data_IF_307431052396
#
_entry.id   IF_307431052396
#
_cell.length_a   1.000
_cell.length_b   1.000
_cell.length_c   1.000
_cell.angle_alpha   90.00
_cell.angle_beta   90.00
_cell.angle_gamma   90.00
#
_symmetry.space_group_name_H-M   'P 1'
#
loop_
_entity.id
_entity.type
_entity.pdbx_description
1 polymer ?
#
# COMPACT_ATOMS: atom_id res chain seq x y z
N UNK A 1 -6.26 -18.72 -5.52
CA UNK A 1 -4.90 -19.28 -4.08
C UNK A 1 -3.55 -18.42 -3.82
N UNK A 2 -2.55 -18.44 -4.87
CA UNK A 2 -1.57 -17.24 -4.02
C UNK A 2 -1.91 -16.22 -3.51
N UNK A 3 -3.05 -15.33 -3.46
CA UNK A 3 -3.20 -14.37 -2.79
C UNK A 3 -3.16 -14.90 -1.14
N UNK A 4 -4.04 -15.39 -0.81
CA UNK A 4 -4.28 -16.13 0.20
C UNK A 4 -3.17 -17.01 1.23
N UNK A 5 -2.56 -17.41 0.49
CA UNK A 5 -1.07 -17.77 1.08
C UNK A 5 -0.49 -17.27 1.25
N UNK A 6 0.10 -16.11 0.87
CA UNK A 6 1.09 -14.81 0.58
C UNK A 6 0.45 -13.61 2.05
N UNK A 7 -0.85 -13.75 2.03
CA UNK A 7 -1.73 -12.92 3.28
C UNK A 7 -1.10 -13.90 4.31
N UNK A 8 -1.61 -14.78 4.64
CA UNK A 8 -1.09 -15.83 5.88
C UNK A 8 0.26 -16.25 5.90
N UNK A 9 1.44 -15.92 5.17
CA UNK A 9 2.42 -16.13 5.27
C UNK A 9 2.81 -14.51 5.80
N UNK A 10 2.53 -13.34 5.14
CA UNK A 10 2.57 -12.02 5.81
C UNK A 10 1.80 -12.03 7.14
N UNK A 11 1.15 -12.50 7.61
CA UNK A 11 0.50 -12.21 8.96
C UNK A 11 1.24 -12.93 10.03
N UNK A 12 2.00 -14.22 9.38
CA UNK A 12 2.47 -15.77 10.07
C UNK A 12 4.09 -14.35 10.24
N UNK A 13 4.65 -13.85 9.58
CA UNK A 13 6.05 -13.69 9.69
C UNK A 13 6.27 -11.92 10.31
N UNK A 14 5.33 -11.20 9.84
CA UNK A 14 5.27 -9.86 9.91
C UNK A 14 4.12 -9.12 10.94
N UNK A 15 2.98 -10.11 11.48
CA UNK A 15 2.26 -9.77 12.18
C UNK A 15 0.85 -8.95 11.06
N UNK A 16 -0.24 -9.23 12.16
CA UNK A 16 -1.41 -8.68 10.94
C UNK A 16 -1.69 -6.78 11.26
N UNK A 17 -0.92 -6.56 11.42
CA UNK A 17 -0.65 -5.10 11.36
C UNK A 17 0.27 -4.43 9.83
N UNK A 18 1.17 -5.16 9.67
CA UNK A 18 1.81 -5.19 8.50
C UNK A 18 1.26 -5.73 7.52
N UNK A 19 0.58 -6.59 7.24
CA UNK A 19 -0.46 -7.27 6.47
C UNK A 19 -1.39 -6.40 6.25
N UNK A 20 -2.22 -5.79 6.84
CA UNK A 20 -3.29 -4.71 6.53
C UNK A 20 -2.62 -3.68 6.16
N UNK A 21 -1.69 -2.75 6.38
CA UNK A 21 -0.31 -2.08 5.60
C UNK A 21 -0.40 -2.36 3.88
N UNK A 22 -0.09 -3.57 4.15
CA UNK A 22 0.91 -4.14 2.72
C UNK A 22 -0.30 -3.91 1.58
N UNK A 23 -1.41 -4.57 2.20
CA UNK A 23 -2.88 -4.71 1.58
C UNK A 23 -3.48 -3.03 0.73
N UNK A 24 -3.45 -2.43 1.80
CA UNK A 24 -4.13 -0.44 1.70
C UNK A 24 -2.84 -0.47 0.82
N UNK A 25 -1.64 -0.57 0.49
CA UNK A 25 -0.36 -0.76 -0.55
C UNK A 25 -0.64 -1.17 -1.92
N UNK A 26 -1.33 -2.11 -2.06
CA UNK A 26 -1.50 -3.35 -3.60
C UNK A 26 -2.09 -2.17 -4.20
N UNK A 27 -3.44 -1.42 -3.51
CA UNK A 27 -4.44 -0.25 -4.55
C UNK A 27 -3.81 0.40 -5.47
N UNK A 28 -2.82 1.30 -4.56
CA UNK A 28 -1.81 2.21 -5.84
C UNK A 28 -0.57 1.61 -6.53
N UNK A 29 -0.18 0.67 -5.96
CA UNK A 29 0.43 -0.52 -6.52
C UNK A 29 0.21 -0.78 -8.43
N UNK A 30 -1.37 -1.55 -7.98
CA UNK A 30 -2.04 -1.81 -8.99
C UNK A 30 -2.64 -0.42 -10.18
N UNK A 31 -2.21 0.18 -9.49
CA UNK A 31 -2.85 1.97 -10.64
C UNK A 31 -1.20 2.28 -11.15
N UNK A 32 -0.04 1.87 -10.35
CA UNK A 32 0.98 1.82 -11.13
C UNK A 32 1.29 0.79 -12.31
N UNK A 33 0.87 -0.07 -12.02
CA UNK A 33 0.91 -1.39 -12.53
C UNK A 33 0.63 -1.48 -14.05
N UNK A 34 -1.33 -0.65 -13.83
CA UNK A 34 -1.79 -0.45 -15.11
C UNK A 34 -1.68 0.60 -15.81
N UNK A 35 -1.03 1.58 -15.42
CA UNK A 35 -0.09 2.86 -15.87
C UNK A 35 0.99 2.59 -17.24
N UNK A 36 1.96 1.21 -16.74
CA UNK A 36 2.95 0.61 -16.87
C UNK A 36 3.02 -0.23 -18.49
N UNK A 37 1.72 -0.87 -17.85
CA UNK A 37 1.32 -2.27 -19.04
C UNK A 37 0.41 -1.77 -19.99
N UNK A 38 -0.79 -0.92 -19.49
CA UNK A 38 -1.76 -0.42 -20.49
C UNK A 38 -1.64 0.66 -21.15
N UNK A 39 -0.72 1.46 -20.93
CA UNK A 39 -0.33 2.88 -21.64
C UNK A 39 -1.86 3.66 -21.40
N UNK A 40 -2.42 4.35 -20.27
CA UNK A 40 -3.48 4.99 -20.17
C UNK A 40 -3.20 6.27 -19.66
N UNK A 41 -2.20 6.51 -18.85
CA UNK A 41 -2.12 7.74 -17.99
C UNK A 41 -2.03 8.95 -17.68
N UNK A 42 -2.77 9.47 -19.08
CA UNK A 42 -2.89 10.56 -18.95
C UNK A 42 -3.94 12.06 -18.34
N UNK A 43 -5.13 10.69 -17.66
CA UNK A 43 -5.77 11.46 -16.63
C UNK A 43 -5.11 12.49 -15.56
N UNK A 44 -4.47 13.74 -15.16
CA UNK A 44 -4.15 14.43 -14.47
C UNK A 44 -4.34 14.19 -13.12
N UNK A 45 -5.81 14.01 -13.24
CA UNK A 45 -6.45 13.67 -11.76
C UNK A 45 -6.10 12.82 -11.07
N UNK A 46 -6.24 11.62 -11.66
CA UNK A 46 -5.47 10.15 -11.32
C UNK A 46 -4.37 10.20 -10.66
N UNK A 47 -3.19 11.45 -11.09
CA UNK A 47 -2.22 11.24 -10.52
C UNK A 47 -2.45 11.81 -9.17
N UNK A 48 -3.21 13.15 -8.81
CA UNK A 48 -3.56 13.80 -7.85
C UNK A 48 -4.11 13.29 -6.62
N UNK A 49 -4.83 11.98 -7.38
CA UNK A 49 -5.42 10.98 -6.45
C UNK A 49 -4.37 10.08 -5.73
N UNK A 50 -3.66 9.57 -6.89
CA UNK A 50 -2.79 8.32 -5.98
C UNK A 50 -1.88 9.64 -4.95
N UNK A 51 -1.47 10.45 -5.33
CA UNK A 51 -0.57 11.65 -4.82
C UNK A 51 -1.30 11.64 -3.13
N UNK A 52 -2.41 12.30 -3.10
CA UNK A 52 -3.31 12.22 -1.58
C UNK A 52 -3.50 10.86 -1.30
N UNK A 53 -3.54 9.86 -1.63
CA UNK A 53 -3.71 8.49 -1.38
C UNK A 53 -2.28 7.71 -0.68
N UNK A 54 -1.30 7.81 -1.06
CA UNK A 54 0.01 8.12 -0.99
C UNK A 54 0.36 8.74 0.44
N UNK A 55 0.18 9.89 0.26
CA UNK A 55 0.42 11.01 1.38
C UNK A 55 -0.61 10.40 2.72
N UNK A 56 -1.63 10.36 2.73
CA UNK A 56 -2.43 10.09 3.93
C UNK A 56 -1.72 8.41 4.28
N UNK A 57 -1.49 7.47 3.41
CA UNK A 57 -0.40 6.29 3.53
C UNK A 57 0.20 6.27 4.30
N UNK A 58 1.35 7.48 3.90
CA UNK A 58 2.57 7.69 4.55
C UNK A 58 2.49 8.43 5.70
N UNK A 59 1.48 9.21 6.09
CA UNK A 59 1.38 9.99 7.17
C UNK A 59 0.14 9.28 8.39
N UNK A 60 -0.45 7.97 8.11
CA UNK A 60 -0.85 6.95 8.82
C UNK A 60 0.18 6.07 9.16
N UNK A 61 1.24 5.53 8.29
CA UNK A 61 2.48 4.73 8.90
C UNK A 61 3.34 5.27 9.80
N UNK A 62 3.38 6.31 9.61
CA UNK A 62 4.69 7.55 10.49
C UNK A 62 4.19 7.90 11.85
N UNK A 63 2.82 8.27 11.76
CA UNK A 63 2.07 8.31 13.41
C UNK A 63 2.09 7.10 13.95
N UNK A 64 2.07 5.65 13.25
CA UNK A 64 2.06 4.28 13.72
C UNK A 64 3.89 4.13 14.01
N UNK A 65 4.74 4.86 13.38
CA UNK A 65 5.69 4.61 13.67
C UNK A 65 6.12 5.27 14.99
N UNK A 66 5.69 6.68 15.11
CA UNK A 66 5.94 7.21 16.44
C UNK A 66 5.14 7.19 17.91
N UNK A 67 4.44 5.72 17.48
CA UNK A 67 3.92 5.61 18.70
C UNK A 67 4.40 4.39 19.30
N UNK A 68 5.54 3.09 18.31
CA UNK A 68 6.17 2.33 18.73
C UNK A 68 7.51 2.69 19.77
N UNK A 69 7.53 2.34 21.01
CA UNK A 69 9.02 2.50 21.52
C UNK A 69 9.65 2.00 20.89
N UNK A 70 10.78 2.18 20.57
CA UNK A 70 11.97 1.51 20.29
C UNK A 70 12.76 0.64 21.78
N UNK A 71 11.93 -1.02 22.25
CA UNK A 71 12.43 -1.29 22.75
C UNK A 71 13.20 -2.55 22.71
#
# INVERSE_FOLDING_TARGET
MAERIAFFTLIRERGATYTAQAVYLSAPAAVFFAVVFFGGATDAWLWVSLAVLLLALWLNNSGSAAIRPSS
#
